data_IF_408161356545
#
_entry.id   IF_408161356545
#
_cell.length_a   1.000
_cell.length_b   1.000
_cell.length_c   1.000
_cell.angle_alpha   90.00
_cell.angle_beta   90.00
_cell.angle_gamma   90.00
#
_symmetry.space_group_name_H-M   'P 1'
#
loop_
_entity.id
_entity.type
_entity.pdbx_description
1 polymer ?
#
# COMPACT_ATOMS: atom_id res chain seq x y z
N UNK A 1 23.75 10.10 -0.15
CA UNK A 1 22.22 10.54 0.51
C UNK A 1 21.17 10.35 0.18
N UNK A 2 21.07 9.05 -0.23
CA UNK A 2 19.84 8.84 -0.89
C UNK A 2 18.71 8.40 -0.45
N UNK A 3 17.73 9.32 -1.19
CA UNK A 3 16.50 9.22 -0.84
C UNK A 3 15.73 8.56 -2.01
N UNK A 4 15.33 7.33 -0.72
CA UNK A 4 14.26 6.24 -1.48
C UNK A 4 13.11 6.54 -1.74
N UNK A 5 13.06 7.14 -2.93
CA UNK A 5 12.19 7.83 -4.30
C UNK A 5 10.70 6.92 -3.85
N UNK A 6 9.87 7.07 -3.67
CA UNK A 6 8.68 6.52 -4.05
C UNK A 6 8.59 6.53 -5.24
N UNK A 7 9.07 5.76 -6.28
CA UNK A 7 9.14 5.72 -7.52
C UNK A 7 7.95 5.52 -8.08
N UNK A 8 7.17 7.08 -8.46
CA UNK A 8 5.62 6.66 -8.77
C UNK A 8 5.85 6.19 -10.16
N UNK A 9 4.68 5.44 -10.34
CA UNK A 9 4.43 4.98 -12.33
C UNK A 9 4.25 6.04 -13.04
N UNK A 10 5.11 6.38 -13.86
CA UNK A 10 5.09 7.29 -15.02
C UNK A 10 3.49 7.37 -15.99
N UNK A 11 2.41 6.49 -15.36
CA UNK A 11 1.34 6.33 -16.29
C UNK A 11 0.43 7.26 -15.94
N UNK A 12 0.51 7.75 -14.32
CA UNK A 12 -0.79 8.65 -14.52
C UNK A 12 -0.58 10.33 -14.56
N UNK A 13 0.57 10.74 -15.89
CA UNK A 13 0.66 11.94 -16.14
C UNK A 13 0.46 11.63 -18.11
N UNK A 14 -0.58 11.00 -18.25
CA UNK A 14 -0.85 11.27 -19.52
C UNK A 14 -2.37 12.26 -19.59
N UNK A 15 -1.66 13.27 -20.57
CA UNK A 15 -2.47 14.49 -21.17
C UNK A 15 -3.91 14.72 -20.30
N UNK A 16 -3.83 15.30 -18.88
CA UNK A 16 -5.03 16.00 -18.80
C UNK A 16 -5.37 17.47 -19.49
N UNK A 17 -5.87 17.23 -20.64
CA UNK A 17 -6.66 18.44 -21.40
C UNK A 17 -7.99 18.37 -21.01
N UNK A 18 -8.02 19.80 -20.18
CA UNK A 18 -9.19 20.43 -19.54
C UNK A 18 -10.29 20.02 -20.30
N UNK A 19 -11.26 19.00 -20.55
CA UNK A 19 -12.36 19.33 -20.54
C UNK A 19 -13.51 19.16 -19.66
N UNK A 20 -14.51 20.38 -19.24
CA UNK A 20 -15.48 20.31 -18.44
C UNK A 20 -16.31 19.95 -18.93
N UNK A 21 -16.38 18.45 -18.44
CA UNK A 21 -18.23 17.93 -18.57
C UNK A 21 -18.07 17.36 -17.15
N UNK A 22 -19.26 17.58 -16.84
CA UNK A 22 -20.29 17.06 -15.26
C UNK A 22 -19.62 15.80 -14.54
N UNK A 23 -18.88 15.92 -13.90
CA UNK A 23 -18.59 14.66 -13.13
C UNK A 23 -19.55 14.20 -12.45
N UNK A 24 -19.59 12.75 -12.46
CA UNK A 24 -20.83 11.85 -11.94
C UNK A 24 -20.27 11.78 -10.53
N UNK A 25 -21.45 11.77 -9.55
CA UNK A 25 -21.74 12.03 -8.05
C UNK A 25 -20.56 10.43 -7.52
N UNK A 26 -19.62 10.73 -7.25
CA UNK A 26 -19.12 9.43 -6.38
C UNK A 26 -19.82 9.15 -5.99
N UNK A 27 -19.93 7.46 -5.74
CA UNK A 27 -20.62 7.05 -5.14
C UNK A 27 -19.83 6.61 -3.48
N UNK A 28 -20.32 7.27 -2.65
CA UNK A 28 -19.53 7.87 -1.40
C UNK A 28 -18.87 6.54 -0.51
N UNK A 29 -17.92 5.73 -1.11
CA UNK A 29 -16.92 5.23 0.08
C UNK A 29 -16.78 6.47 1.15
N UNK A 30 -17.34 5.95 2.52
CA UNK A 30 -17.11 6.66 3.65
C UNK A 30 -15.45 6.70 4.13
N UNK A 31 -14.84 8.04 3.62
CA UNK A 31 -13.76 8.19 4.22
C UNK A 31 -13.94 8.93 5.53
N UNK A 32 -13.18 7.61 6.62
CA UNK A 32 -13.61 7.86 7.54
C UNK A 32 -11.71 8.50 7.84
N UNK A 33 -12.03 10.15 8.25
CA UNK A 33 -10.62 10.66 7.90
C UNK A 33 -10.49 10.78 9.73
N UNK A 34 -10.55 9.86 10.69
CA UNK A 34 -11.19 9.67 12.05
C UNK A 34 -9.17 9.59 12.50
N UNK A 35 -8.06 10.49 12.49
CA UNK A 35 -6.79 10.51 12.90
C UNK A 35 -6.67 9.83 14.11
N UNK A 36 -6.65 8.37 14.25
CA UNK A 36 -6.75 7.57 15.39
C UNK A 36 -5.37 7.53 16.37
N UNK A 37 -5.27 8.29 17.33
CA UNK A 37 -4.11 7.98 17.91
C UNK A 37 -3.88 6.74 18.73
N UNK A 38 -2.48 6.39 18.39
CA UNK A 38 -2.37 4.44 18.39
C UNK A 38 -0.87 3.99 18.83
N UNK A 39 -0.74 2.87 19.12
CA UNK A 39 -0.27 2.37 18.31
C UNK A 39 -1.25 1.08 18.00
N UNK A 40 -1.51 1.08 16.16
CA UNK A 40 -1.87 0.24 15.54
C UNK A 40 -0.88 -0.76 15.02
N UNK A 41 -1.33 -2.37 14.94
CA UNK A 41 -0.61 -3.09 14.54
C UNK A 41 -1.32 -3.00 12.74
N UNK A 42 -0.66 -3.08 11.79
CA UNK A 42 -0.84 -3.35 10.41
C UNK A 42 0.14 -4.30 9.94
N UNK A 43 -0.41 -4.61 8.78
CA UNK A 43 0.24 -5.95 7.62
C UNK A 43 0.28 -5.49 6.31
N UNK A 44 1.72 -5.92 5.89
CA UNK A 44 1.92 -5.13 4.83
C UNK A 44 2.70 -6.87 3.59
N UNK A 45 3.02 -6.49 2.38
CA UNK A 45 4.27 -7.59 1.84
C UNK A 45 5.29 -6.55 1.45
N UNK A 46 6.29 -7.03 1.87
CA UNK A 46 7.83 -6.08 1.77
C UNK A 46 8.75 -6.97 1.18
N UNK A 47 9.68 -6.42 0.75
CA UNK A 47 11.52 -6.91 0.75
C UNK A 47 12.02 -6.55 1.73
N UNK A 48 13.23 -7.02 1.94
CA UNK A 48 14.34 -6.72 3.06
C UNK A 48 14.25 -5.19 3.31
N UNK A 49 14.32 -4.80 2.48
CA UNK A 49 14.89 -3.17 2.10
C UNK A 49 13.42 -2.21 3.04
N UNK A 50 12.33 -3.15 3.03
CA UNK A 50 10.74 -2.35 3.50
C UNK A 50 9.94 -2.04 2.22
N UNK A 51 10.19 -1.90 1.13
CA UNK A 51 9.75 -1.96 -0.21
C UNK A 51 8.18 -2.84 -0.83
N UNK A 52 7.57 -2.02 -1.03
CA UNK A 52 6.22 -2.94 -1.24
C UNK A 52 6.69 -3.70 -3.01
N UNK A 53 5.92 -4.44 -3.22
CA UNK A 53 6.05 -5.16 -4.80
C UNK A 53 5.19 -4.38 -5.76
N UNK A 54 4.37 -3.28 -5.67
CA UNK A 54 3.80 -2.49 -6.44
C UNK A 54 4.58 -1.39 -6.92
N UNK A 55 5.40 -2.10 -7.87
CA UNK A 55 6.51 -0.52 -8.73
C UNK A 55 6.42 -0.79 -9.74
N UNK A 56 6.65 -0.03 -10.53
CA UNK A 56 6.70 -0.09 -12.04
C UNK A 56 7.81 -1.18 -12.65
N UNK A 57 7.36 -1.54 -13.78
CA UNK A 57 7.77 -2.78 -14.13
C UNK A 57 8.15 -4.25 -13.57
N UNK A 58 8.00 -3.88 -11.94
CA UNK A 58 8.13 -4.87 -11.48
C UNK A 58 6.88 -5.88 -11.06
N UNK A 59 5.55 -5.36 -10.77
CA UNK A 59 4.29 -6.18 -10.93
C UNK A 59 4.09 -6.89 -11.96
N UNK A 60 4.23 -6.67 -13.54
CA UNK A 60 4.35 -7.82 -14.47
C UNK A 60 5.22 -9.35 -13.64
N UNK A 61 5.89 -8.99 -13.26
CA UNK A 61 6.51 -10.26 -12.94
C UNK A 61 5.65 -11.47 -12.00
N UNK A 62 4.87 -10.90 -11.24
CA UNK A 62 4.09 -11.22 -10.29
C UNK A 62 2.58 -11.30 -10.24
N UNK A 63 2.16 -10.41 -10.98
CA UNK A 63 0.58 -10.47 -11.10
C UNK A 63 0.41 -11.39 -12.09
N UNK A 64 -0.57 -12.68 -11.86
CA UNK A 64 -1.20 -13.64 -12.66
C UNK A 64 -2.47 -13.24 -13.61
N UNK A 65 -3.19 -12.49 -12.70
CA UNK A 65 -4.26 -11.94 -13.93
C UNK A 65 -4.73 -10.59 -13.29
N UNK A 66 -5.23 -9.47 -13.87
CA UNK A 66 -5.24 -8.53 -13.66
C UNK A 66 -6.88 -8.47 -13.20
N UNK A 67 -7.50 -9.14 -13.71
CA UNK A 67 -9.27 -9.31 -13.11
C UNK A 67 -9.01 -9.27 -11.37
N UNK A 68 -8.47 -10.05 -11.04
CA UNK A 68 -8.55 -10.08 -9.52
C UNK A 68 -8.06 -9.24 -8.78
N UNK A 69 -7.65 -8.43 -9.61
CA UNK A 69 -7.19 -6.72 -8.80
C UNK A 69 -8.09 -5.38 -9.40
N UNK A 70 -9.16 -6.13 -9.98
CA UNK A 70 -9.65 -5.23 -10.82
C UNK A 70 -10.65 -3.80 -9.70
N UNK A 71 -10.84 -4.61 -8.95
CA UNK A 71 -11.39 -3.54 -7.53
C UNK A 71 -10.34 -2.85 -6.30
N UNK A 72 -8.76 -3.30 -6.61
CA UNK A 72 -7.95 -2.64 -6.03
C UNK A 72 -7.34 -1.52 -6.46
N UNK A 73 -7.70 0.09 -5.93
CA UNK A 73 -7.67 0.89 -5.59
C UNK A 73 -6.02 1.51 -5.43
N UNK A 74 -4.98 1.70 -6.28
CA UNK A 74 -4.12 2.65 -5.41
C UNK A 74 -4.23 3.72 -4.42
N UNK A 75 -3.56 3.67 -3.40
CA UNK A 75 -4.06 5.03 -2.24
C UNK A 75 -3.81 6.01 -2.92
N UNK A 76 -3.14 6.65 -3.72
CA UNK A 76 -3.64 7.80 -4.58
C UNK A 76 -5.09 8.21 -5.31
N UNK A 77 -5.43 6.83 -5.68
CA UNK A 77 -6.99 7.06 -6.42
C UNK A 77 -7.66 6.81 -5.64
N UNK A 78 -7.63 6.05 -4.40
CA UNK A 78 -8.47 6.05 -3.34
C UNK A 78 -8.35 7.35 -2.17
N UNK A 79 -7.35 7.96 -1.69
CA UNK A 79 -7.47 9.23 -1.16
C UNK A 79 -7.10 10.34 -1.31
N UNK A 80 -6.65 10.02 -2.62
CA UNK A 80 -5.91 11.59 -2.90
C UNK A 80 -4.68 11.60 -2.96
N UNK A 81 -3.38 12.39 -3.49
CA UNK A 81 -1.87 12.82 -3.41
C UNK A 81 -1.97 13.65 -1.92
N UNK A 82 -3.04 14.54 -1.49
CA UNK A 82 -3.24 15.51 -0.49
C UNK A 82 -2.89 14.76 1.13
N UNK A 83 -3.01 13.23 1.17
CA UNK A 83 -2.65 12.36 2.58
C UNK A 83 -1.68 12.64 3.02
N UNK A 84 -0.66 12.86 2.44
CA UNK A 84 0.96 12.91 2.46
C UNK A 84 1.43 14.23 2.43
N UNK A 85 1.75 14.97 3.78
CA UNK A 85 2.14 16.07 3.66
C UNK A 85 3.20 16.43 2.71
N UNK A 86 2.57 17.34 1.50
CA UNK A 86 3.85 18.07 0.81
C UNK A 86 4.68 18.56 1.28
N UNK A 87 4.82 19.56 2.52
CA UNK A 87 5.53 20.17 3.34
C UNK A 87 6.09 19.59 4.46
N UNK A 88 6.99 19.72 4.31
CA UNK A 88 7.66 19.21 5.83
C UNK A 88 7.87 18.07 5.65
N UNK A 89 8.61 16.83 4.73
CA UNK A 89 8.79 15.66 5.43
C UNK A 89 9.66 15.39 6.98
N UNK A 90 8.48 15.26 7.91
CA UNK A 90 9.34 15.31 9.18
C UNK A 90 10.67 14.10 9.09
N UNK A 91 11.60 15.27 9.28
CA UNK A 91 12.87 13.89 9.39
C UNK A 91 12.50 13.31 10.18
N UNK A 92 13.06 11.84 9.80
CA UNK A 92 13.01 10.34 10.70
C UNK A 92 11.04 9.85 10.36
N UNK A 93 10.24 10.66 9.60
CA UNK A 93 9.17 9.95 9.45
C UNK A 93 9.10 9.35 8.54
N UNK A 94 8.64 8.00 7.87
CA UNK A 94 8.34 7.13 7.02
C UNK A 94 6.53 6.65 6.85
N UNK A 95 6.39 6.79 5.56
CA UNK A 95 5.28 6.39 5.18
C UNK A 95 4.81 4.94 4.24
N UNK A 96 3.95 4.45 4.70
CA UNK A 96 3.76 3.18 3.80
C UNK A 96 2.05 2.99 3.72
N UNK A 97 1.54 1.96 2.88
CA UNK A 97 0.32 1.63 2.66
C UNK A 97 0.70 0.20 3.26
N UNK A 98 -0.75 -0.60 3.91
CA UNK A 98 -0.78 -1.39 4.50
C UNK A 98 -2.43 -2.05 4.48
N UNK A 99 -2.52 -3.16 5.15
CA UNK A 99 -3.82 -3.58 5.37
C UNK A 99 -3.89 -3.58 7.44
N UNK A 100 -5.25 -3.29 7.22
CA UNK A 100 -5.50 -4.12 9.13
C UNK A 100 -5.86 -4.81 9.87
N UNK A 101 -6.16 -6.36 8.35
CA UNK A 101 -5.84 -7.77 9.15
C UNK A 101 -5.09 -8.19 7.72
N UNK A 102 -4.81 -9.48 8.02
CA UNK A 102 -4.50 -10.66 7.16
C UNK A 102 -5.67 -10.97 5.96
N UNK A 103 -6.66 -11.06 5.92
CA UNK A 103 -7.86 -10.96 5.48
C UNK A 103 -7.61 -9.72 4.21
N UNK A 104 -8.01 -8.58 4.67
CA UNK A 104 -7.22 -7.53 4.08
C UNK A 104 -5.96 -7.69 2.87
N UNK A 105 -5.48 -7.93 3.46
CA UNK A 105 -4.00 -8.54 2.48
C UNK A 105 -3.73 -9.52 1.65
N UNK A 106 -4.58 -10.51 1.75
CA UNK A 106 -4.78 -12.01 1.08
C UNK A 106 -6.13 -11.04 -0.24
N UNK A 107 -6.55 -10.12 0.09
CA UNK A 107 -7.29 -9.51 -1.32
C UNK A 107 -6.46 -8.57 -2.20
N UNK A 108 -5.00 -8.50 -2.01
CA UNK A 108 -4.05 -7.97 -2.84
C UNK A 108 -3.38 -9.11 -3.71
N UNK A 109 -3.03 -10.04 -2.90
CA UNK A 109 -1.93 -10.81 -3.52
C UNK A 109 -2.76 -12.56 -3.50
N UNK A 110 -3.24 -12.92 -4.00
CA UNK A 110 -3.41 -14.41 -4.37
C UNK A 110 -2.36 -15.46 -4.05
N UNK A 111 -2.32 -16.24 -3.59
CA UNK A 111 -1.39 -17.20 -3.07
C UNK A 111 -0.34 -17.97 -4.05
N UNK A 112 -0.89 -18.34 -5.37
CA UNK A 112 0.14 -17.95 -6.51
C UNK A 112 0.81 -17.03 -6.69
N UNK A 113 0.53 -15.78 -6.45
CA UNK A 113 1.19 -14.41 -6.78
C UNK A 113 2.01 -14.44 -5.19
N UNK A 114 1.72 -14.45 -4.00
CA UNK A 114 2.36 -14.50 -2.82
C UNK A 114 3.60 -15.60 -3.16
N UNK A 115 3.63 -16.58 -3.08
CA UNK A 115 4.87 -18.00 -3.83
C UNK A 115 5.97 -17.04 -4.90
N UNK A 116 5.22 -16.53 -5.86
CA UNK A 116 6.02 -16.11 -6.64
C UNK A 116 6.65 -14.93 -6.20
N UNK A 117 6.52 -13.99 -4.82
CA UNK A 117 6.39 -12.77 -4.61
C UNK A 117 7.87 -14.04 -3.27
N UNK A 118 7.31 -14.13 -2.63
CA UNK A 118 8.56 -14.81 -2.08
C UNK A 118 10.18 -15.56 -2.68
N UNK A 119 9.75 -16.11 -3.62
CA UNK A 119 10.69 -16.30 -5.17
C UNK A 119 11.04 -14.94 -5.03
N UNK A 120 11.19 -13.86 -4.95
CA UNK A 120 11.50 -12.59 -5.40
C UNK A 120 11.99 -11.95 -3.67
N UNK A 121 12.06 -12.84 -2.60
CA UNK A 121 12.45 -12.33 -1.38
C UNK A 121 11.69 -11.26 -0.80
N UNK A 122 10.32 -11.48 -0.73
CA UNK A 122 9.30 -10.55 -0.28
C UNK A 122 8.70 -11.10 0.59
N UNK A 123 8.00 -11.14 2.02
CA UNK A 123 7.50 -11.59 2.88
C UNK A 123 6.31 -10.74 3.61
N UNK A 124 5.02 -11.24 3.70
CA UNK A 124 4.14 -10.76 4.59
C UNK A 124 4.92 -10.30 5.72
N UNK A 125 4.30 -9.34 6.67
CA UNK A 125 5.02 -8.21 7.51
C UNK A 125 3.81 -7.92 8.60
N UNK A 126 3.63 -8.26 9.54
CA UNK A 126 3.47 -7.11 10.77
C UNK A 126 3.79 -6.25 11.19
N UNK A 127 3.66 -5.01 11.35
CA UNK A 127 4.22 -3.73 12.47
C UNK A 127 3.49 -2.90 13.03
N UNK A 128 3.94 -2.45 14.13
CA UNK A 128 3.30 -1.04 14.76
C UNK A 128 3.30 -0.03 14.13
N UNK A 129 2.29 0.83 14.03
CA UNK A 129 2.35 2.68 13.45
C UNK A 129 2.19 3.49 14.38
N UNK A 130 2.61 4.63 14.15
CA UNK A 130 2.36 5.26 15.00
C UNK A 130 1.14 6.25 14.89
N UNK A 131 0.64 6.45 13.77
CA UNK A 131 -0.80 6.77 13.04
C UNK A 131 -0.64 6.40 11.64
N UNK A 132 -1.98 5.99 11.87
CA UNK A 132 -2.90 5.92 10.40
C UNK A 132 -3.29 6.83 9.75
N UNK A 133 -3.27 7.54 8.76
CA UNK A 133 -3.13 8.85 8.00
C UNK A 133 -4.82 8.38 7.48
N UNK A 134 -5.12 8.06 6.85
CA UNK A 134 -5.95 7.42 6.00
C UNK A 134 -6.33 5.97 6.09
N UNK A 135 -7.87 5.23 6.23
CA UNK A 135 -8.01 3.95 6.04
C UNK A 135 -9.59 3.56 5.36
N UNK A 136 -9.55 2.47 4.72
CA UNK A 136 -11.03 2.28 4.14
C UNK A 136 -10.92 0.66 4.69
N UNK A 137 -11.84 -0.15 3.75
CA UNK A 137 -12.25 -1.36 3.70
C UNK A 137 -11.01 -2.30 2.90
N UNK A 138 -10.28 -1.51 1.83
CA UNK A 138 -9.54 -2.24 1.26
C UNK A 138 -7.72 -2.04 1.74
N UNK A 139 -7.51 -0.73 2.00
CA UNK A 139 -6.32 -0.84 2.94
C UNK A 139 -6.11 0.74 3.54
N UNK A 140 -4.83 0.91 4.02
CA UNK A 140 -4.85 2.15 4.77
C UNK A 140 -3.14 2.41 4.50
N UNK A 141 -3.25 4.07 5.08
CA UNK A 141 -2.00 4.44 4.72
C UNK A 141 -1.77 4.81 6.10
N UNK A 142 0.12 5.13 6.60
CA UNK A 142 0.09 5.25 7.91
C UNK A 142 1.53 5.74 8.14
N UNK A 143 1.98 6.34 9.07
CA UNK A 143 3.35 7.01 9.50
C UNK A 143 3.60 6.19 10.29
N UNK A 144 5.36 6.69 10.56
CA UNK A 144 5.87 5.63 11.38
C UNK A 144 7.29 6.49 11.77
N UNK A 145 7.96 6.38 13.11
CA UNK A 145 9.11 7.10 13.18
C UNK A 145 10.46 6.16 12.80
N UNK A 146 10.18 4.98 12.22
CA UNK A 146 11.00 4.02 12.28
C UNK A 146 11.33 3.27 10.76
N UNK A 147 12.47 2.81 9.94
CA UNK A 147 12.26 2.55 8.60
C UNK A 147 11.24 1.13 8.61
N UNK A 148 10.65 1.39 7.75
CA UNK A 148 9.84 0.38 6.79
C UNK A 148 10.50 -1.17 7.08
N UNK A 149 11.89 -1.50 7.29
CA UNK A 149 12.15 -2.54 7.52
C UNK A 149 12.64 -2.63 8.60
N UNK A 150 12.56 -1.64 9.81
CA UNK A 150 13.01 -2.24 11.17
C UNK A 150 11.71 -2.39 11.83
N UNK A 151 11.94 -3.52 12.41
CA UNK A 151 10.93 -4.08 14.16
C UNK A 151 9.81 -4.33 13.18
N UNK A 152 10.08 -5.06 12.07
CA UNK A 152 8.45 -5.71 11.58
C UNK A 152 8.82 -7.14 11.61
N UNK A 153 7.79 -8.42 11.85
CA UNK A 153 7.80 -9.75 12.23
C UNK A 153 7.20 -10.42 11.38
N UNK A 154 7.84 -11.40 10.52
CA UNK A 154 7.09 -12.00 9.65
C UNK A 154 5.91 -12.44 10.23
N UNK A 155 4.45 -11.93 9.18
CA UNK A 155 3.35 -13.03 9.59
C UNK A 155 3.40 -13.81 8.37
N UNK A 156 2.56 -15.46 8.60
CA UNK A 156 1.87 -15.88 7.61
C UNK A 156 0.51 -15.64 7.16
N UNK A 157 0.76 -15.42 5.85
CA UNK A 157 0.35 -14.90 4.91
C UNK A 157 -1.30 -16.43 4.57
N UNK A 158 -0.41 -17.20 4.01
CA UNK A 158 -1.35 -18.64 3.58
C UNK A 158 -0.76 -19.13 4.27
N UNK A 159 -1.50 -20.48 4.94
CA UNK A 159 -0.98 -21.72 5.11
C UNK A 159 -0.28 -22.92 4.69
N UNK A 160 0.67 -23.77 4.43
CA UNK A 160 1.58 -24.20 3.74
C UNK A 160 0.52 -25.19 3.05
N UNK A 161 -0.58 -25.54 3.09
CA UNK A 161 -1.19 -26.26 2.37
C UNK A 161 -2.77 -25.45 1.41
N UNK A 162 -2.32 -23.88 1.45
CA UNK A 162 -3.46 -23.06 0.64
C UNK A 162 -2.28 -23.07 -1.05
N UNK A 163 -3.75 -23.79 -1.87
CA UNK A 163 -3.12 -24.10 -3.31
C UNK A 163 -4.27 -23.40 -3.99
#
# INVERSE_FOLDING_TARGET
MEISALHFDGRLFGDLTMNEGTMPAAVGSRLDRTVRPVPARVYRVQDVEGRGPWRPGFSRLWVRDRDDHDNLRTWVEQFGVGIIPRTGWPFGKHFGCACRTLEQLRRWFTAEEYATLQAYGYQAVSMDVQRVLAESDIQLVFQRARPLRAGVEPVELYGPNAK
#
